data_IF_577313846598
#
_entry.id   IF_577313846598
#
_cell.length_a   1.000
_cell.length_b   1.000
_cell.length_c   1.000
_cell.angle_alpha   90.00
_cell.angle_beta   90.00
_cell.angle_gamma   90.00
#
_symmetry.space_group_name_H-M   'P 1'
#
loop_
_entity.id
_entity.type
_entity.pdbx_description
1 polymer ?
#
# COMPACT_ATOMS: atom_id res chain seq x y z
N UNK A 1 -4.07 -2.89 -29.68
CA UNK A 1 -4.61 -1.28 -29.60
C UNK A 1 -5.75 -1.86 -28.95
N UNK A 2 -5.59 -1.87 -27.55
CA UNK A 2 -4.99 -0.75 -26.63
C UNK A 2 -4.17 -1.46 -25.25
N UNK A 3 -3.22 -1.42 -24.98
CA UNK A 3 -3.07 -1.79 -23.54
C UNK A 3 -2.15 -0.31 -23.28
N UNK A 4 -3.25 0.80 -22.85
CA UNK A 4 -3.02 1.89 -22.51
C UNK A 4 -2.76 1.39 -21.31
N UNK A 5 -1.39 1.13 -20.29
CA UNK A 5 -1.05 0.47 -18.98
C UNK A 5 -1.59 2.18 -18.55
N UNK A 6 -2.24 2.01 -17.26
CA UNK A 6 -2.28 2.71 -16.56
C UNK A 6 -0.94 3.51 -15.69
N UNK A 7 -0.71 4.24 -16.39
CA UNK A 7 0.95 4.85 -16.38
C UNK A 7 0.03 5.99 -15.74
N UNK A 8 -0.74 6.51 -14.61
CA UNK A 8 -1.17 7.67 -14.18
C UNK A 8 -0.15 7.76 -13.41
N UNK A 9 0.93 9.25 -13.01
CA UNK A 9 1.80 9.15 -12.86
C UNK A 9 2.15 9.20 -11.52
N UNK A 10 3.21 8.62 -10.80
CA UNK A 10 3.00 7.68 -9.35
C UNK A 10 2.60 9.54 -8.42
N UNK A 11 1.77 9.85 -7.23
CA UNK A 11 0.94 10.91 -7.04
C UNK A 11 2.41 11.24 -5.99
N UNK A 12 3.13 11.92 -6.32
CA UNK A 12 4.50 12.74 -6.00
C UNK A 12 3.68 13.48 -4.78
N UNK A 13 2.70 14.80 -5.52
CA UNK A 13 1.82 15.47 -4.79
C UNK A 13 1.52 15.13 -3.56
N UNK A 14 1.02 13.84 -3.57
CA UNK A 14 0.25 13.31 -2.49
C UNK A 14 1.31 12.94 -1.50
N UNK A 15 2.37 12.18 -2.14
CA UNK A 15 3.32 11.98 -1.06
C UNK A 15 3.91 13.27 -0.19
N UNK A 16 4.04 14.53 -1.54
CA UNK A 16 5.13 15.70 -0.49
C UNK A 16 4.28 16.13 -0.03
N UNK A 17 2.71 16.09 -0.49
CA UNK A 17 1.30 16.42 1.04
C UNK A 17 1.56 15.65 2.53
N UNK A 18 1.61 14.31 2.58
CA UNK A 18 1.66 13.64 3.43
C UNK A 18 3.07 14.13 4.42
N UNK A 19 4.37 14.26 3.80
CA UNK A 19 5.94 14.60 4.35
C UNK A 19 5.37 16.25 5.09
N UNK A 20 4.68 16.64 4.39
CA UNK A 20 4.36 18.78 4.76
C UNK A 20 3.29 17.97 5.90
N UNK A 21 2.96 17.40 6.14
CA UNK A 21 1.37 17.20 7.27
C UNK A 21 2.17 16.68 8.64
N UNK A 22 2.94 15.69 8.07
CA UNK A 22 4.06 15.09 9.09
C UNK A 22 5.95 15.27 9.23
N UNK A 23 5.85 16.99 8.98
CA UNK A 23 7.07 17.19 9.11
C UNK A 23 7.54 17.40 10.79
N UNK A 24 6.94 17.92 11.53
CA UNK A 24 6.83 18.30 12.72
C UNK A 24 6.73 17.18 13.95
N UNK A 25 6.18 16.18 12.91
CA UNK A 25 5.78 14.91 14.04
C UNK A 25 7.39 14.58 14.71
N UNK A 26 7.04 13.83 15.65
CA UNK A 26 7.90 13.57 16.97
C UNK A 26 8.18 11.98 16.02
N UNK A 27 9.74 11.52 15.57
CA UNK A 27 10.29 11.27 15.00
C UNK A 27 9.54 9.21 15.61
N UNK A 28 9.28 8.81 14.94
CA UNK A 28 8.35 7.44 14.86
C UNK A 28 9.50 6.76 16.26
N UNK A 29 9.07 6.26 17.68
CA UNK A 29 10.42 5.44 18.33
C UNK A 29 10.98 4.22 17.74
N UNK A 30 12.46 4.32 17.65
CA UNK A 30 13.12 3.65 16.87
C UNK A 30 12.49 1.85 17.15
N UNK A 31 12.30 1.58 17.68
CA UNK A 31 12.02 0.37 18.11
C UNK A 31 10.83 -0.18 19.37
N UNK A 32 9.82 -0.11 18.94
CA UNK A 32 8.43 -0.78 19.74
C UNK A 32 7.54 -1.64 19.48
N UNK A 33 8.44 -2.48 19.17
CA UNK A 33 8.27 -4.27 18.75
C UNK A 33 6.67 -4.24 18.53
N UNK A 34 5.48 -3.85 19.68
CA UNK A 34 4.69 -4.20 20.06
C UNK A 34 3.46 -3.18 19.15
N UNK A 35 4.52 -2.13 18.62
CA UNK A 35 3.33 -1.16 17.98
C UNK A 35 3.30 -1.71 16.30
N UNK A 36 4.05 -1.97 15.80
CA UNK A 36 3.99 -2.87 14.47
C UNK A 36 2.45 -3.57 14.47
N UNK A 37 2.63 -4.27 15.91
CA UNK A 37 1.36 -5.84 15.54
C UNK A 37 -0.37 -4.67 15.57
N UNK A 38 -0.26 -3.68 15.95
CA UNK A 38 -1.50 -2.91 15.67
C UNK A 38 -1.96 -2.17 14.73
N UNK A 39 -2.75 -2.90 13.93
CA UNK A 39 -2.96 -1.94 12.91
C UNK A 39 -4.47 -1.09 13.10
N UNK A 40 -4.52 -1.02 14.34
CA UNK A 40 -5.91 0.24 14.51
C UNK A 40 -5.39 1.85 15.11
N UNK A 41 -4.33 1.64 15.20
CA UNK A 41 -3.27 2.40 15.42
C UNK A 41 -3.20 3.69 14.35
N UNK A 42 -4.14 4.09 13.62
CA UNK A 42 -3.87 5.14 11.86
C UNK A 42 -4.46 6.14 12.39
N UNK A 43 -3.49 7.24 12.12
CA UNK A 43 -4.37 8.59 12.85
C UNK A 43 -5.56 8.74 11.73
N UNK A 44 -6.19 9.41 12.12
CA UNK A 44 -7.89 10.12 11.38
C UNK A 44 -7.60 10.71 10.04
N UNK A 45 -6.36 11.79 10.18
CA UNK A 45 -5.87 12.22 8.56
C UNK A 45 -5.08 11.09 7.98
N UNK A 46 -4.58 10.80 8.80
CA UNK A 46 -4.05 9.34 7.61
C UNK A 46 -5.17 8.04 6.92
N UNK A 47 -6.10 7.96 8.10
CA UNK A 47 -7.19 7.16 7.11
C UNK A 47 -7.89 7.49 5.91
N UNK A 48 -8.16 9.36 6.24
CA UNK A 48 -9.33 10.03 5.23
C UNK A 48 -8.03 10.53 4.28
N UNK A 49 -6.44 10.69 4.17
CA UNK A 49 -5.82 10.74 2.91
C UNK A 49 -5.87 9.44 2.11
N UNK A 50 -5.87 8.11 2.94
CA UNK A 50 -5.19 6.59 2.19
C UNK A 50 -6.64 6.34 1.67
N UNK A 51 -7.58 7.18 1.83
CA UNK A 51 -9.21 7.01 1.65
C UNK A 51 -8.99 7.06 -0.11
N UNK A 52 -8.32 6.84 -0.57
CA UNK A 52 -7.72 6.68 -2.22
C UNK A 52 -8.18 4.90 -2.78
N UNK A 53 -8.30 5.07 -4.52
CA UNK A 53 -8.45 3.90 -5.03
C UNK A 53 -7.02 2.60 -4.39
N UNK A 54 -7.24 1.17 -4.65
CA UNK A 54 -6.62 0.60 -4.27
C UNK A 54 -5.31 0.47 -5.61
N UNK A 55 -5.35 0.79 -6.95
CA UNK A 55 -3.63 1.33 -7.61
C UNK A 55 -3.35 2.69 -7.08
N UNK A 56 -4.10 3.70 -6.78
CA UNK A 56 -3.58 4.73 -6.21
C UNK A 56 -2.59 4.45 -4.77
N UNK A 57 -3.26 3.71 -4.08
CA UNK A 57 -2.57 2.97 -2.57
C UNK A 57 -1.42 2.19 -3.16
N UNK A 58 -1.53 1.54 -3.64
CA UNK A 58 0.03 0.64 -4.53
C UNK A 58 1.06 1.41 -4.56
N UNK A 59 0.76 2.35 -5.66
CA UNK A 59 1.75 3.63 -5.93
C UNK A 59 2.46 4.46 -5.02
N UNK A 60 1.56 4.71 -3.72
CA UNK A 60 1.90 5.25 -2.72
C UNK A 60 2.61 4.12 -1.86
N UNK A 61 2.68 3.42 -1.96
CA UNK A 61 3.66 1.89 -1.37
C UNK A 61 4.39 2.21 -1.69
N UNK A 62 4.47 1.79 -3.20
CA UNK A 62 5.76 1.59 -3.84
C UNK A 62 6.54 3.02 -3.79
N UNK A 63 6.18 4.34 -3.73
CA UNK A 63 6.75 5.73 -4.16
C UNK A 63 7.15 5.82 -2.36
N UNK A 64 6.61 5.24 -1.85
CA UNK A 64 7.15 5.34 0.39
C UNK A 64 8.14 4.37 0.50
N UNK A 65 8.13 3.57 -0.17
CA UNK A 65 8.87 2.28 -0.35
C UNK A 65 10.23 2.83 -1.00
N UNK A 66 10.45 3.37 -2.19
CA UNK A 66 11.24 4.29 -3.02
C UNK A 66 12.49 5.76 -2.41
N UNK A 67 11.41 6.40 -1.45
CA UNK A 67 11.85 7.26 -1.11
C UNK A 67 12.27 6.84 0.39
N UNK A 68 12.27 5.57 0.85
CA UNK A 68 12.43 5.27 2.42
C UNK A 68 11.71 6.06 3.41
N UNK A 69 10.37 6.59 3.06
CA UNK A 69 9.85 6.93 4.15
C UNK A 69 8.98 5.93 4.77
N UNK A 70 9.65 5.52 5.90
CA UNK A 70 8.88 4.50 6.62
C UNK A 70 8.03 4.69 7.34
N UNK A 71 7.32 6.16 7.50
CA UNK A 71 6.11 6.66 8.56
C UNK A 71 4.71 6.22 7.64
N UNK A 72 5.21 6.48 5.80
CA UNK A 72 4.15 6.67 5.07
C UNK A 72 4.36 4.91 4.66
N UNK A 73 5.26 4.44 4.45
CA UNK A 73 5.08 2.59 4.38
C UNK A 73 3.98 2.21 5.63
N UNK A 74 4.52 2.45 6.64
CA UNK A 74 3.92 1.76 7.79
C UNK A 74 2.38 2.21 7.67
N UNK A 75 1.60 3.31 7.61
CA UNK A 75 0.13 3.56 7.62
C UNK A 75 -0.41 3.17 6.32
N UNK A 76 0.37 2.88 4.96
CA UNK A 76 -0.15 2.30 3.97
C UNK A 76 -0.18 0.53 4.26
N UNK A 77 0.50 0.08 4.61
CA UNK A 77 0.33 -1.30 5.21
C UNK A 77 -0.08 -1.78 6.31
N UNK A 78 -0.27 -0.63 7.22
CA UNK A 78 -1.88 -0.61 8.02
C UNK A 78 -2.80 -0.61 7.50
N UNK A 79 -3.13 0.04 7.01
CA UNK A 79 -4.47 0.28 5.85
C UNK A 79 -4.49 -0.71 4.86
N UNK A 80 -3.62 -1.54 4.08
CA UNK A 80 -4.23 -2.63 3.61
C UNK A 80 -4.49 -3.88 4.53
N UNK A 81 -4.22 -3.94 5.35
CA UNK A 81 -4.01 -5.18 7.14
C UNK A 81 -5.29 -4.76 7.32
N UNK A 82 -5.85 -3.18 7.46
CA UNK A 82 -7.20 -3.37 7.71
C UNK A 82 -8.39 -3.72 6.62
N UNK A 83 -7.83 -3.46 5.21
CA UNK A 83 -8.90 -4.27 4.30
C UNK A 83 -8.61 -5.70 4.14
N UNK A 84 -7.59 -6.61 4.81
CA UNK A 84 -7.90 -7.71 4.64
C UNK A 84 -8.37 -8.50 6.08
N UNK A 85 -8.43 -7.35 7.15
CA UNK A 85 -9.29 -7.91 8.50
C UNK A 85 -10.53 -8.03 8.22
N UNK A 86 -10.97 -9.18 8.63
CA UNK A 86 -12.51 -9.48 8.70
C UNK A 86 -13.17 -10.20 7.42
N UNK A 87 -12.19 -10.04 6.11
CA UNK A 87 -12.56 -10.87 4.87
C UNK A 87 -12.12 -12.22 4.59
N UNK A 88 -13.03 -13.28 3.77
CA UNK A 88 -12.80 -14.09 4.11
C UNK A 88 -11.45 -14.14 3.04
N UNK A 89 -10.55 -15.37 3.27
CA UNK A 89 -9.45 -15.73 1.42
C UNK A 89 -10.06 -15.73 0.00
N UNK A 90 -11.28 -16.21 0.47
CA UNK A 90 -12.08 -16.48 -1.16
C UNK A 90 -12.08 -14.63 -1.27
N UNK A 91 -12.23 -14.01 -0.99
CA UNK A 91 -12.73 -12.24 -0.65
C UNK A 91 -11.30 -11.36 -1.36
N UNK A 92 -10.00 -11.94 -0.42
CA UNK A 92 -8.73 -11.81 -0.79
C UNK A 92 -8.25 -11.85 -1.94
N UNK A 93 -8.38 -13.20 -2.68
CA UNK A 93 -8.35 -13.93 -3.44
C UNK A 93 -8.95 -12.82 -4.62
N UNK A 94 -10.37 -13.19 -4.67
CA UNK A 94 -11.09 -12.31 -5.51
C UNK A 94 -10.57 -10.51 -5.95
N UNK A 95 -10.20 -10.07 -4.47
CA UNK A 95 -10.05 -8.90 -4.69
C UNK A 95 -8.08 -8.24 -5.27
N UNK A 96 -7.40 -9.04 -5.05
CA UNK A 96 -6.12 -9.24 -5.21
C UNK A 96 -5.25 -10.19 -6.25
N UNK A 97 -6.28 -11.22 -6.98
CA UNK A 97 -5.74 -12.33 -7.61
C UNK A 97 -6.15 -11.62 -8.78
N UNK A 98 -6.53 -10.66 -8.77
CA UNK A 98 -6.67 -9.89 -10.16
C UNK A 98 -5.51 -9.23 -11.08
N UNK A 99 -4.46 -9.05 -10.38
CA UNK A 99 -3.04 -8.65 -10.64
C UNK A 99 -1.99 -9.85 -10.87
N UNK A 100 -2.62 -11.05 -10.72
CA UNK A 100 -1.76 -12.15 -10.64
C UNK A 100 -1.58 -13.16 -11.86
N UNK A 101 -2.88 -13.23 -12.83
CA UNK A 101 -3.60 -13.81 -13.87
C UNK A 101 -2.24 -13.55 -15.21
N UNK A 102 -1.25 -12.14 -15.01
CA UNK A 102 -0.57 -12.83 -16.24
C UNK A 102 1.03 -13.59 -15.95
N UNK A 103 1.19 -14.24 -14.48
CA UNK A 103 2.10 -15.16 -14.72
C UNK A 103 1.65 -16.44 -15.20
N UNK A 104 1.73 -16.66 -16.56
CA UNK A 104 1.31 -17.75 -17.49
C UNK A 104 2.40 -18.95 -16.78
N UNK A 105 2.03 -20.22 -15.95
CA UNK A 105 2.99 -21.03 -15.26
C UNK A 105 3.48 -21.82 -16.95
N UNK A 106 4.38 -21.86 -17.66
CA UNK A 106 4.81 -22.41 -18.21
C UNK A 106 5.34 -24.17 -17.80
N UNK A 107 4.55 -24.95 -17.74
CA UNK A 107 4.72 -26.09 -17.40
C UNK A 107 5.49 -27.05 -18.81
N UNK A 108 6.80 -26.55 -18.66
CA UNK A 108 7.89 -27.00 -19.33
C UNK A 108 7.62 -28.55 -19.75
N UNK A 109 7.60 -28.98 -21.13
CA UNK A 109 7.11 -29.63 -21.56
C UNK A 109 7.98 -30.87 -21.28
N UNK A 110 7.27 -32.52 -20.62
CA UNK A 110 7.61 -33.81 -21.03
C UNK A 110 8.24 -34.29 -23.00
N UNK A 111 9.48 -33.91 -22.91
CA UNK A 111 9.82 -35.07 -24.25
C UNK A 111 10.39 -36.11 -23.50
#
# INVERSE_FOLDING_TARGET
MDDEGDDDPVPLPNVIQWCTHHKDDPPPPEDDENKEKRTDDIPVWDQEFLKVDQGTLFELILAANYLDIKGLLDVTCKTVANMIKGKTPEEIRKTYARRTSGVKRNKGGSY
#
